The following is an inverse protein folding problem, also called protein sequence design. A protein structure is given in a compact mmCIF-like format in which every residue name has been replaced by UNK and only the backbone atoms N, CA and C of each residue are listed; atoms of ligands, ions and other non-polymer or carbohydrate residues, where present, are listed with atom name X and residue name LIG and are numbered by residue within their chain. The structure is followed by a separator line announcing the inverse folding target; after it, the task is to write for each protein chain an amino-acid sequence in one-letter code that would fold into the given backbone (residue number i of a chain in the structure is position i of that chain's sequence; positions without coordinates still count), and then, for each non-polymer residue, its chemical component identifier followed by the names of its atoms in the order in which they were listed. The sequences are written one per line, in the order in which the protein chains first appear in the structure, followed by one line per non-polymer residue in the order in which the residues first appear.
data_IF_945762664547
#
_entry.id   IF_945762664547
#
_cell.length_a   1.000
_cell.length_b   1.000
_cell.length_c   1.000
_cell.angle_alpha   90.00
_cell.angle_beta   90.00
_cell.angle_gamma   90.00
#
_symmetry.space_group_name_H-M   'P 1'
#
loop_
_entity.id
_entity.type
_entity.pdbx_description
1 polymer ?
#
# COMPACT_ATOMS: atom_id res chain seq x y z
N UNK A 1 22.00 -8.23 -7.26
CA UNK A 1 22.37 -7.91 -5.57
C UNK A 1 22.34 -6.28 -5.22
N UNK A 2 21.36 -5.99 -4.76
CA UNK A 2 21.28 -4.62 -3.96
C UNK A 2 20.39 -4.74 -3.12
N UNK A 3 19.33 -5.28 -3.26
CA UNK A 3 18.55 -5.02 -1.90
C UNK A 3 18.75 -6.03 -0.65
N UNK A 4 19.61 -7.52 -1.14
CA UNK A 4 19.92 -8.34 -0.37
C UNK A 4 21.09 -7.58 0.78
N UNK A 5 21.62 -7.29 -0.31
CA UNK A 5 23.27 -6.38 0.61
C UNK A 5 22.73 -5.40 1.67
N UNK A 6 21.79 -4.56 1.41
CA UNK A 6 21.30 -3.42 2.09
C UNK A 6 20.84 -4.13 3.44
N UNK A 7 19.81 -5.06 3.12
CA UNK A 7 19.50 -5.55 4.36
C UNK A 7 20.12 -6.40 5.17
N UNK A 8 20.92 -7.53 4.49
CA UNK A 8 21.64 -7.93 5.19
C UNK A 8 22.36 -6.65 6.12
N UNK A 9 22.86 -5.94 5.36
CA UNK A 9 23.88 -4.73 6.23
C UNK A 9 23.17 -3.69 7.18
N UNK A 10 21.95 -3.90 7.13
CA UNK A 10 20.94 -2.74 8.45
C UNK A 10 20.56 -3.92 9.56
N UNK A 11 21.09 -5.46 9.45
CA UNK A 11 20.38 -6.32 10.12
C UNK A 11 18.80 -6.03 10.06
N UNK A 12 18.37 -5.78 9.43
CA UNK A 12 16.52 -5.88 9.09
C UNK A 12 16.32 -7.43 8.00
N UNK A 13 17.56 -8.44 7.80
CA UNK A 13 16.92 -9.69 6.97
C UNK A 13 16.20 -10.29 8.12
N UNK A 14 16.09 -10.59 9.23
CA UNK A 14 15.54 -11.33 10.10
C UNK A 14 14.33 -11.02 10.47
N UNK A 15 13.61 -9.70 9.95
CA UNK A 15 12.53 -9.31 10.37
C UNK A 15 11.35 -9.53 8.91
N UNK A 16 12.44 -9.68 7.95
CA UNK A 16 11.77 -9.75 6.44
C UNK A 16 10.43 -11.08 6.37
N UNK A 17 9.22 -10.64 6.10
CA UNK A 17 8.37 -11.45 5.44
C UNK A 17 8.64 -12.05 4.63
N UNK A 18 9.12 -13.60 3.98
CA UNK A 18 9.50 -13.92 2.91
C UNK A 18 8.09 -14.15 1.97
N UNK A 19 8.66 -13.85 0.91
CA UNK A 19 7.84 -14.10 -0.36
C UNK A 19 6.94 -15.07 -0.73
N UNK A 20 7.76 -16.42 -0.59
CA UNK A 20 6.70 -18.15 -0.76
C UNK A 20 6.06 -18.11 0.33
N UNK A 21 5.83 -17.55 1.68
CA UNK A 21 4.87 -17.17 2.40
C UNK A 21 3.57 -16.47 2.31
N UNK A 22 4.03 -15.40 0.79
CA UNK A 22 2.76 -14.15 0.61
C UNK A 22 2.00 -15.06 0.01
N UNK A 23 0.53 -14.79 -0.08
CA UNK A 23 -0.39 -14.82 -0.42
C UNK A 23 0.00 -14.44 -1.97
N UNK A 24 -0.98 -15.57 -3.16
CA UNK A 24 -1.16 -15.10 -4.59
C UNK A 24 -2.84 -15.11 -4.85
N UNK A 25 -2.91 -15.18 -5.73
CA UNK A 25 -4.43 -14.76 -6.42
C UNK A 25 -5.67 -14.60 -5.13
N UNK A 26 -5.57 -13.30 -4.73
CA UNK A 26 -6.20 -12.93 -3.32
C UNK A 26 -6.14 -13.55 -2.17
N UNK A 27 -5.26 -14.77 -2.34
CA UNK A 27 -5.62 -15.10 -0.73
C UNK A 27 -4.93 -14.81 0.55
N UNK A 28 -5.73 -15.24 1.56
CA UNK A 28 -5.41 -14.36 2.70
C UNK A 28 -3.97 -14.49 3.22
N UNK A 29 -4.01 -13.31 3.66
CA UNK A 29 -2.54 -13.23 4.38
C UNK A 29 -2.58 -14.10 5.89
N UNK A 30 -1.18 -14.37 6.37
CA UNK A 30 -1.44 -15.17 8.02
C UNK A 30 -1.79 -13.92 8.71
N UNK A 31 -1.58 -14.44 9.98
CA UNK A 31 -2.08 -14.09 11.06
C UNK A 31 -1.29 -13.44 11.86
N UNK A 32 -1.45 -12.19 12.36
CA UNK A 32 -0.64 -10.94 12.71
C UNK A 32 0.17 -11.92 13.79
N UNK A 33 -0.39 -12.98 14.62
CA UNK A 33 0.25 -13.42 15.74
C UNK A 33 1.22 -14.60 15.49
N UNK A 34 1.17 -15.30 13.83
CA UNK A 34 2.22 -16.08 13.29
C UNK A 34 3.51 -15.30 13.01
N UNK A 35 3.29 -13.81 12.21
CA UNK A 35 4.43 -13.16 11.63
C UNK A 35 4.83 -13.01 12.98
N UNK A 36 4.21 -12.39 14.15
CA UNK A 36 5.07 -12.03 15.47
C UNK A 36 5.57 -13.25 15.79
N UNK A 37 5.31 -14.40 16.23
CA UNK A 37 5.86 -15.96 16.51
C UNK A 37 7.24 -15.86 15.98
N UNK A 38 7.34 -15.97 14.60
CA UNK A 38 8.05 -15.95 13.10
C UNK A 38 9.26 -15.30 13.21
N UNK A 39 9.01 -14.14 14.11
CA UNK A 39 9.91 -12.60 14.02
C UNK A 39 9.77 -12.08 12.81
N UNK A 40 8.73 -11.82 11.59
CA UNK A 40 8.64 -10.92 10.60
C UNK A 40 7.83 -10.25 10.71
N UNK A 41 8.65 -8.88 11.02
CA UNK A 41 8.09 -7.45 10.92
C UNK A 41 7.96 -6.24 10.07
N UNK A 42 8.53 -6.69 8.78
CA UNK A 42 8.58 -6.16 7.51
C UNK A 42 7.79 -6.88 6.34
N UNK A 43 7.16 -6.05 5.81
CA UNK A 43 6.85 -6.73 4.36
C UNK A 43 7.31 -5.63 3.63
N UNK A 44 8.14 -5.98 2.39
CA UNK A 44 8.99 -5.19 1.35
C UNK A 44 8.56 -5.69 0.12
N UNK A 45 8.40 -4.26 -0.52
CA UNK A 45 7.65 -4.26 -2.13
C UNK A 45 8.82 -3.55 -2.75
N UNK A 46 8.91 -4.13 -3.84
CA UNK A 46 9.80 -3.42 -5.05
C UNK A 46 8.85 -3.47 -6.61
N UNK A 47 8.79 -1.85 -6.91
CA UNK A 47 8.66 -1.46 -8.83
C UNK A 47 9.44 -2.48 -9.59
N UNK A 48 10.94 -2.88 -9.44
CA UNK A 48 11.53 -3.92 -10.09
C UNK A 48 11.60 -5.22 -10.08
N UNK A 49 10.23 -5.97 -11.25
CA UNK A 49 10.00 -7.50 -11.25
C UNK A 49 10.72 -8.35 -11.08
N UNK A 50 12.22 -7.74 -11.77
CA UNK A 50 13.21 -9.08 -11.65
C UNK A 50 13.68 -9.46 -10.40
N UNK A 51 13.44 -8.42 -9.62
CA UNK A 51 14.08 -8.43 -7.70
C UNK A 51 13.19 -9.46 -7.06
N UNK A 52 11.96 -10.06 -7.55
CA UNK A 52 11.74 -10.57 -6.94
C UNK A 52 12.00 -12.18 -7.24
N UNK A 53 12.50 -13.04 -8.53
CA UNK A 53 13.60 -13.90 -9.00
C UNK A 53 14.59 -13.94 -8.52
N UNK A 54 15.28 -12.85 -8.84
CA UNK A 54 16.92 -12.86 -8.40
C UNK A 54 17.22 -12.41 -6.65
N UNK A 55 16.43 -11.95 -6.04
CA UNK A 55 16.92 -11.57 -4.55
C UNK A 55 15.45 -12.11 -3.19
N UNK A 56 14.60 -12.38 -4.01
CA UNK A 56 13.22 -12.76 -3.21
C UNK A 56 12.67 -11.69 -2.38
N UNK A 57 12.61 -10.37 -3.28
CA UNK A 57 11.93 -9.04 -2.44
C UNK A 57 10.61 -8.71 -3.39
N UNK A 58 9.62 -9.13 -2.97
CA UNK A 58 8.19 -8.69 -3.76
C UNK A 58 7.91 -7.78 -5.09
N UNK A 59 7.19 -8.08 -6.03
CA UNK A 59 7.44 -7.29 -7.08
C UNK A 59 5.48 -6.83 -6.62
N UNK A 60 5.62 -5.52 -6.22
CA UNK A 60 4.75 -4.96 -5.59
C UNK A 60 3.04 -4.96 -6.51
N UNK A 61 3.40 -4.73 -7.79
CA UNK A 61 1.85 -5.29 -8.86
C UNK A 61 1.68 -6.85 -8.53
N UNK A 62 2.76 -7.39 -8.35
CA UNK A 62 1.83 -8.83 -7.99
C UNK A 62 0.46 -9.21 -6.35
N UNK A 63 0.78 -8.06 -5.90
CA UNK A 63 0.66 -8.51 -4.92
C UNK A 63 -0.83 -6.97 -4.13
N UNK A 64 -0.57 -5.75 -4.68
CA UNK A 64 -1.15 -4.40 -4.55
C UNK A 64 -2.29 -3.83 -5.43
N UNK A 65 -3.49 -3.52 -5.25
CA UNK A 65 -4.04 -2.73 -6.34
C UNK A 65 -4.43 -1.17 -5.13
N UNK A 66 -3.92 -0.07 -6.24
CA UNK A 66 -3.21 1.24 -6.03
C UNK A 66 -4.05 1.77 -6.86
N UNK A 67 -4.97 2.72 -6.11
CA UNK A 67 -5.43 4.09 -6.84
C UNK A 67 -4.04 4.83 -7.11
N UNK A 68 -4.26 5.62 -8.11
CA UNK A 68 -3.62 7.20 -8.62
C UNK A 68 -2.82 8.15 -7.74
N UNK A 69 -1.65 8.25 -7.70
CA UNK A 69 -1.58 9.22 -6.25
C UNK A 69 -1.53 10.80 -6.94
N UNK A 70 -1.46 11.60 -6.22
CA UNK A 70 -1.06 12.91 -6.56
C UNK A 70 -2.55 13.75 -6.46
N UNK A 71 -2.50 15.09 -7.35
CA UNK A 71 -3.77 15.57 -7.48
C UNK A 71 -4.86 15.06 -8.40
N UNK A 72 -4.24 14.38 -9.40
CA UNK A 72 -4.61 13.32 -10.52
C UNK A 72 -5.66 12.10 -9.77
N UNK A 73 -5.06 11.82 -8.75
CA UNK A 73 -6.02 10.74 -7.35
C UNK A 73 -7.40 10.96 -6.70
N UNK A 74 -6.77 12.04 -6.50
CA UNK A 74 -7.59 13.01 -5.18
C UNK A 74 -9.20 13.60 -6.18
N UNK A 75 -9.89 12.74 -7.02
CA UNK A 75 -10.91 12.81 -7.66
C UNK A 75 -12.34 12.14 -6.76
N UNK A 76 -13.00 13.51 -6.68
CA UNK A 76 -14.44 13.47 -5.98
C UNK A 76 -15.23 11.86 -6.35
N UNK A 77 -15.69 11.02 -5.72
CA UNK A 77 -16.11 9.54 -6.07
C UNK A 77 -15.64 9.04 -7.21
N UNK A 78 -14.22 9.17 -7.27
CA UNK A 78 -13.57 7.78 -8.09
C UNK A 78 -12.71 7.58 -7.28
N UNK A 79 -12.21 6.51 -7.57
CA UNK A 79 -10.91 5.48 -7.38
C UNK A 79 -9.99 5.23 -8.48
N UNK A 80 -9.62 6.25 -9.33
CA UNK A 80 -8.92 6.03 -10.61
C UNK A 80 -7.48 4.78 -10.39
N UNK A 81 -7.28 4.00 -10.30
CA UNK A 81 -6.31 3.52 -10.69
C UNK A 81 -4.79 4.35 -10.94
N UNK A 82 -3.69 3.80 -9.99
CA UNK A 82 -2.43 3.88 -10.88
C UNK A 82 -2.35 2.79 -12.05
N UNK A 83 -1.42 3.25 -12.97
CA UNK A 83 -1.32 3.28 -14.54
C UNK A 83 -0.38 1.59 -14.64
N UNK A 84 0.57 1.43 -13.39
CA UNK A 84 1.42 0.28 -13.37
C UNK A 84 0.50 -0.80 -12.68
N UNK A 85 -0.40 -0.39 -11.79
CA UNK A 85 -1.27 -1.29 -11.26
C UNK A 85 -1.99 -2.09 -12.29
N UNK A 86 -3.08 -2.84 -11.56
CA UNK A 86 -4.31 -3.58 -11.95
C UNK A 86 -4.98 -2.59 -11.79
N UNK A 87 -6.48 -3.43 -12.36
CA UNK A 87 -7.50 -2.18 -11.77
C UNK A 87 -8.25 -2.65 -10.52
N UNK A 88 -8.57 -2.00 -10.13
CA UNK A 88 -9.14 -1.47 -8.18
C UNK A 88 -9.86 -2.95 -8.13
N UNK A 89 -10.89 -3.45 -8.98
CA UNK A 89 -10.94 -4.51 -8.71
C UNK A 89 -10.88 -6.03 -8.81
N UNK A 90 -9.53 -5.98 -9.58
CA UNK A 90 -8.59 -6.94 -9.52
C UNK A 90 -8.44 -8.07 -8.22
N UNK A 91 -9.33 -8.89 -7.88
CA UNK A 91 -9.36 -9.89 -6.85
C UNK A 91 -8.21 -10.77 -6.35
N UNK A 92 -7.42 -11.12 -7.80
CA UNK A 92 -5.90 -11.74 -7.51
C UNK A 92 -5.32 -10.60 -6.78
N UNK A 93 -5.14 -9.64 -5.94
CA UNK A 93 -4.26 -8.85 -5.64
C UNK A 93 -5.23 -8.79 -4.24
N UNK A 94 -4.43 -9.14 -3.12
CA UNK A 94 -5.08 -9.15 -1.44
C UNK A 94 -5.31 -7.81 -1.49
N UNK A 95 -4.17 -7.06 -1.66
CA UNK A 95 -3.83 -6.01 -0.56
C UNK A 95 -4.59 -4.62 -1.54
N UNK A 96 -4.95 -3.42 -0.99
CA UNK A 96 -5.38 -2.20 -1.12
C UNK A 96 -4.78 -1.16 -0.77
N UNK A 97 -4.33 -0.11 -1.24
CA UNK A 97 -3.40 1.03 -0.95
C UNK A 97 -4.21 2.45 -1.74
N UNK A 98 -4.89 2.94 -0.84
CA UNK A 98 -5.23 4.15 -1.29
C UNK A 98 -4.13 5.80 -0.59
N UNK A 99 -3.73 5.91 -1.95
CA UNK A 99 -3.09 7.45 -2.31
C UNK A 99 -3.85 8.41 -2.22
N UNK A 100 -4.39 9.51 -1.01
CA UNK A 100 -4.53 10.61 -1.04
C UNK A 100 -3.86 11.84 -0.21
N UNK A 101 -3.21 12.34 -1.58
CA UNK A 101 -2.06 13.49 -1.42
C UNK A 101 -2.14 14.03 -2.27
N UNK A 102 -1.71 15.55 -2.00
CA UNK A 102 -1.15 16.35 -3.69
C UNK A 102 -0.25 16.09 -4.13
N UNK A 103 -0.05 16.83 -5.24
CA UNK A 103 1.53 16.82 -5.97
C UNK A 103 2.45 17.38 -5.68
N UNK A 104 1.91 18.27 -4.69
CA UNK A 104 3.14 18.79 -4.05
C UNK A 104 2.52 19.13 -2.51
N UNK A 105 3.18 18.94 -1.74
CA UNK A 105 2.33 18.95 0.10
C UNK A 105 2.08 20.09 0.51
N UNK A 106 1.08 20.41 0.87
CA UNK A 106 -0.02 21.55 1.18
C UNK A 106 -0.14 21.45 3.11
N UNK A 107 1.04 22.05 3.93
CA UNK A 107 0.42 21.30 5.02
C UNK A 107 -0.85 22.25 5.24
N UNK A 108 -1.16 23.69 5.42
CA UNK A 108 -2.49 24.36 5.30
C UNK A 108 -3.94 23.23 4.87
N UNK A 109 -3.90 22.58 3.67
CA UNK A 109 -4.47 22.00 3.78
C UNK A 109 -4.80 20.53 3.63
N UNK A 110 -3.94 20.12 4.28
CA UNK A 110 -3.91 18.20 4.94
C UNK A 110 -4.87 18.46 5.97
N UNK A 111 -4.82 19.50 6.64
CA UNK A 111 -6.22 19.13 6.81
C UNK A 111 -7.29 18.93 6.90
N UNK A 112 -7.77 19.43 6.33
CA UNK A 112 -9.15 19.23 4.98
C UNK A 112 -9.27 17.59 4.34
N UNK A 113 -7.88 17.96 3.71
CA UNK A 113 -7.66 16.36 3.36
C UNK A 113 -7.86 14.87 3.60
N UNK A 114 -7.47 15.35 4.90
CA UNK A 114 -7.72 14.06 6.23
C UNK A 114 -8.22 13.90 6.66
N UNK A 115 -9.50 14.48 6.29
CA UNK A 115 -10.83 14.75 7.17
C UNK A 115 -12.01 13.83 6.19
N UNK A 116 -12.94 14.46 5.98
CA UNK A 116 -14.27 14.00 5.27
C UNK A 116 -14.25 14.16 3.75
N UNK A 117 -13.14 14.34 3.23
CA UNK A 117 -12.17 13.74 2.02
C UNK A 117 -12.27 12.88 1.59
N UNK A 118 -10.51 12.61 2.50
CA UNK A 118 -10.76 11.20 2.99
C UNK A 118 -11.28 10.13 2.95
N UNK A 119 -12.36 10.41 3.80
CA UNK A 119 -13.57 9.45 4.09
C UNK A 119 -14.27 9.25 2.80
N UNK A 120 -14.58 10.21 2.48
CA UNK A 120 -15.20 9.87 0.92
C UNK A 120 -14.59 9.42 -0.35
N UNK A 121 -12.76 9.34 -0.17
CA UNK A 121 -12.02 8.65 -0.93
C UNK A 121 -11.57 7.10 -0.38
N UNK A 122 -12.16 6.64 0.63
CA UNK A 122 -11.74 4.99 1.40
C UNK A 122 -13.18 5.03 1.32
N UNK A 123 -14.64 5.34 1.33
CA UNK A 123 -15.66 5.04 1.07
C UNK A 123 -15.85 4.67 -1.07
N UNK A 124 -15.11 5.44 -1.74
CA UNK A 124 -14.79 5.29 -3.42
C UNK A 124 -14.67 4.43 -4.02
N UNK A 125 -13.36 4.04 -2.80
CA UNK A 125 -11.98 3.18 -3.36
C UNK A 125 -12.59 1.57 -2.61
N UNK A 126 -13.41 1.87 -1.75
CA UNK A 126 -14.06 0.17 -1.39
C UNK A 126 -15.00 -0.19 -2.17
N UNK A 127 -15.85 0.70 -2.80
CA UNK A 127 -16.70 0.18 -4.03
C UNK A 127 -15.84 -0.21 -5.13
N UNK A 128 -15.08 0.65 -5.65
CA UNK A 128 -14.07 0.41 -6.73
C UNK A 128 -13.37 -0.92 -6.44
N UNK A 129 -13.04 -1.20 -5.25
CA UNK A 129 -12.05 -2.41 -4.96
C UNK A 129 -12.98 -3.70 -4.67
N UNK A 130 -13.92 -3.70 -4.81
CA UNK A 130 -14.55 -4.96 -4.58
C UNK A 130 -15.30 -4.84 -3.36
N UNK A 131 -15.57 -3.91 -2.88
CA UNK A 131 -15.95 -3.88 -1.33
C UNK A 131 -14.78 -4.80 -0.49
N UNK A 132 -13.72 -4.16 -0.95
CA UNK A 132 -12.27 -4.38 0.20
C UNK A 132 -11.86 -3.12 0.56
N UNK A 133 -11.65 -2.85 1.91
CA UNK A 133 -11.29 -1.89 2.28
C UNK A 133 -9.88 -1.37 2.17
N UNK A 134 -9.34 -0.11 2.37
CA UNK A 134 -7.95 0.09 2.11
C UNK A 134 -7.30 -0.93 3.26
N UNK A 135 -5.85 -1.50 3.49
CA UNK A 135 -4.94 -1.83 3.63
C UNK A 135 -3.78 -0.89 4.32
N UNK A 136 -3.28 0.08 3.53
CA UNK A 136 -3.10 1.14 3.21
C UNK A 136 -3.50 2.32 3.35
N UNK A 137 -3.02 3.20 3.57
CA UNK A 137 -3.68 4.60 3.31
C UNK A 137 -2.37 5.82 3.27
N UNK A 138 -1.76 6.32 2.01
CA UNK A 138 -0.99 7.07 1.95
C UNK A 138 -1.75 8.82 2.03
N UNK A 139 -1.22 9.54 2.86
CA UNK A 139 -1.47 10.73 3.21
C UNK A 139 -0.41 11.46 3.54
N UNK A 140 -0.29 13.28 3.04
CA UNK A 140 0.66 14.09 3.79
C UNK A 140 0.46 14.31 5.17
N UNK A 141 1.37 14.62 5.94
CA UNK A 141 1.66 15.41 7.58
C UNK A 141 -0.24 14.57 8.17
N UNK A 142 0.22 13.00 8.34
CA UNK A 142 -0.97 12.18 9.21
C UNK A 142 -1.84 12.82 10.08
N UNK A 143 -0.43 13.24 11.05
CA UNK A 143 -0.97 13.93 12.17
C UNK A 143 -2.21 15.05 12.37
N UNK A 144 -2.82 15.99 11.11
CA UNK A 144 -3.02 16.68 10.80
C UNK A 144 -4.44 16.06 10.38
N UNK A 145 -5.90 17.36 10.80
CA UNK A 145 -7.22 16.86 10.67
C UNK A 145 -7.99 18.01 11.08
N UNK A 146 -8.89 18.18 10.77
CA UNK A 146 -9.51 19.20 10.92
C UNK A 146 -10.38 19.37 12.53
N UNK A 147 -10.01 17.92 13.20
CA UNK A 147 -10.70 17.82 14.66
C UNK A 147 -9.36 17.98 15.76
N UNK A 148 -7.82 18.75 15.46
CA UNK A 148 -7.11 19.28 16.41
C UNK A 148 -6.42 18.17 16.46
N UNK A 149 -5.99 17.12 15.87
CA UNK A 149 -5.27 16.12 16.09
C UNK A 149 -5.11 15.13 15.50
#
# INVERSE_FOLDING_TARGET
MGLTRVFNASGLTPFLFPVWRMPKNGGDWPLLSDMVRDNHRLLVFTSRSAKEAAEGFAHEWGYVVENQYGSKGMVKGSCPNRAESAAMNDLSRSLVLVNYFRDLPNFPEACKDNSAQLLGMLDACHAASGGRWANFIAVDFYKRSDGGG
#
